data_IF_221570780141
#
_entry.id   IF_221570780141
#
_cell.length_a   1.000
_cell.length_b   1.000
_cell.length_c   1.000
_cell.angle_alpha   90.00
_cell.angle_beta   90.00
_cell.angle_gamma   90.00
#
_symmetry.space_group_name_H-M   'P 1'
#
loop_
_entity.id
_entity.type
_entity.pdbx_description
1 polymer ?
#
# COMPACT_ATOMS: atom_id res chain seq x y z
N UNK A 1 31.90 42.95 -70.92
CA UNK A 1 31.89 41.95 -70.01
C UNK A 1 31.03 42.21 -68.75
N UNK A 2 29.85 40.79 -68.30
CA UNK A 2 28.73 41.05 -67.81
C UNK A 2 29.32 39.82 -66.80
N UNK A 3 29.07 40.07 -65.35
CA UNK A 3 29.44 38.62 -64.50
C UNK A 3 27.84 38.50 -63.90
N UNK A 4 27.64 37.84 -64.10
CA UNK A 4 26.01 37.30 -63.46
C UNK A 4 27.06 36.33 -61.93
N UNK A 5 26.07 36.68 -60.85
CA UNK A 5 26.12 36.59 -59.93
C UNK A 5 25.08 35.11 -59.82
N UNK A 6 25.06 33.90 -59.74
CA UNK A 6 24.28 32.97 -59.33
C UNK A 6 24.48 33.11 -57.58
N UNK A 7 23.36 32.83 -56.90
CA UNK A 7 22.72 32.77 -55.61
C UNK A 7 22.59 31.57 -55.52
N UNK A 8 23.15 30.78 -54.63
CA UNK A 8 23.27 29.28 -54.35
C UNK A 8 21.89 29.37 -53.35
N UNK A 9 20.88 29.28 -53.26
CA UNK A 9 20.00 28.94 -52.30
C UNK A 9 19.48 27.29 -52.29
N UNK A 10 20.30 26.75 -51.43
CA UNK A 10 20.26 25.24 -51.07
C UNK A 10 18.51 25.30 -50.37
N UNK A 11 17.83 24.28 -50.87
CA UNK A 11 16.99 23.72 -50.23
C UNK A 11 17.18 22.96 -48.95
N UNK A 12 16.32 23.66 -48.26
CA UNK A 12 16.40 23.41 -46.76
C UNK A 12 15.61 21.62 -46.51
N UNK A 13 15.79 20.86 -46.80
CA UNK A 13 15.56 19.21 -46.71
C UNK A 13 14.09 18.88 -45.73
N UNK A 14 13.54 19.40 -45.90
CA UNK A 14 12.20 19.53 -45.13
C UNK A 14 11.76 17.76 -44.61
N UNK A 15 12.68 16.46 -45.32
CA UNK A 15 12.37 15.46 -44.76
C UNK A 15 12.93 15.15 -43.77
N UNK A 16 13.71 15.64 -42.72
CA UNK A 16 14.40 15.78 -41.61
C UNK A 16 13.44 16.13 -40.45
N UNK A 17 13.10 17.27 -40.16
CA UNK A 17 11.92 17.34 -39.43
C UNK A 17 10.92 17.03 -39.86
N UNK A 18 10.72 16.22 -40.39
CA UNK A 18 8.93 15.46 -40.52
C UNK A 18 9.35 14.46 -39.50
N UNK A 19 10.50 13.48 -39.86
CA UNK A 19 10.89 12.46 -39.26
C UNK A 19 11.04 12.80 -37.54
N UNK A 20 11.62 14.11 -37.08
CA UNK A 20 12.05 14.14 -35.83
C UNK A 20 10.37 14.58 -35.15
N UNK A 21 9.80 15.25 -35.98
CA UNK A 21 8.09 15.36 -35.47
C UNK A 21 7.50 13.77 -35.22
N UNK A 22 7.62 13.12 -35.78
CA UNK A 22 7.35 12.02 -36.02
C UNK A 22 7.26 11.04 -34.83
N UNK A 23 9.10 10.92 -34.54
CA UNK A 23 9.31 10.66 -33.15
C UNK A 23 8.85 10.87 -32.17
N UNK A 24 9.02 12.32 -32.24
CA UNK A 24 8.80 13.09 -30.73
C UNK A 24 6.94 12.70 -30.94
N UNK A 25 6.07 12.73 -31.32
CA UNK A 25 4.84 12.14 -31.43
C UNK A 25 4.60 11.03 -30.72
N UNK A 26 5.05 9.94 -31.46
CA UNK A 26 5.46 8.96 -30.69
C UNK A 26 5.85 8.52 -29.43
N UNK A 27 7.05 9.52 -29.10
CA UNK A 27 7.40 9.19 -27.32
C UNK A 27 6.23 9.69 -27.08
N UNK A 28 5.98 10.96 -27.13
CA UNK A 28 4.39 11.66 -26.26
C UNK A 28 3.45 10.44 -25.92
N UNK A 29 3.08 9.70 -27.29
CA UNK A 29 1.89 8.76 -27.21
C UNK A 29 2.18 7.75 -26.27
N UNK A 30 3.99 7.43 -26.59
CA UNK A 30 4.09 5.99 -25.57
C UNK A 30 4.29 6.39 -24.27
N UNK A 31 4.69 7.84 -24.04
CA UNK A 31 5.00 7.97 -22.73
C UNK A 31 3.59 8.12 -21.77
N UNK A 32 2.55 8.84 -22.89
CA UNK A 32 1.27 8.90 -21.68
C UNK A 32 0.48 7.87 -21.51
N UNK A 33 0.88 6.54 -22.41
CA UNK A 33 0.22 5.13 -22.22
C UNK A 33 1.04 4.49 -21.19
N UNK A 34 2.17 4.58 -20.42
CA UNK A 34 2.82 4.25 -19.99
C UNK A 34 2.48 4.91 -18.39
N UNK A 35 2.75 6.06 -18.37
CA UNK A 35 2.29 7.32 -17.23
C UNK A 35 0.81 6.90 -16.70
N UNK A 36 0.07 6.71 -17.57
CA UNK A 36 -1.58 6.48 -16.99
C UNK A 36 -1.47 5.57 -16.64
N UNK A 37 -1.02 4.24 -16.63
CA UNK A 37 -0.83 2.85 -16.16
C UNK A 37 -0.23 3.06 -14.76
N UNK A 38 -0.64 3.45 -13.78
CA UNK A 38 -0.21 4.50 -12.73
C UNK A 38 0.89 3.14 -12.08
N UNK A 39 2.32 3.91 -12.39
CA UNK A 39 3.60 3.88 -11.75
C UNK A 39 3.25 3.69 -10.50
N UNK A 40 2.44 2.37 -9.13
CA UNK A 40 2.42 3.08 -7.88
C UNK A 40 4.25 2.29 -7.27
N UNK A 41 4.35 3.29 -6.69
CA UNK A 41 5.69 3.50 -6.25
C UNK A 41 6.11 1.86 -4.91
N UNK A 42 4.67 1.85 -5.02
CA UNK A 42 4.88 0.17 -4.06
C UNK A 42 5.76 -0.95 -4.91
N UNK A 43 6.20 -0.67 -6.13
CA UNK A 43 7.10 -1.99 -6.90
C UNK A 43 8.65 -1.68 -6.01
N UNK A 44 8.82 -1.72 -4.62
CA UNK A 44 9.73 -2.12 -3.78
C UNK A 44 9.16 -4.04 -3.89
N UNK A 45 10.01 -4.80 -4.37
CA UNK A 45 10.18 -5.88 -4.24
C UNK A 45 10.04 -6.49 -2.78
N UNK A 46 9.61 -5.29 -1.89
CA UNK A 46 9.19 -6.15 -0.49
C UNK A 46 8.95 -7.21 -0.78
N UNK A 47 9.46 -8.05 0.09
CA UNK A 47 8.88 -9.80 -0.13
C UNK A 47 7.47 -9.49 1.30
N UNK A 48 7.07 -8.18 1.57
CA UNK A 48 6.01 -8.29 2.48
C UNK A 48 5.25 -6.83 2.08
N UNK A 49 4.05 -6.57 2.89
CA UNK A 49 3.62 -5.82 3.05
C UNK A 49 3.36 -4.97 4.90
N UNK A 50 2.86 -3.88 4.88
CA UNK A 50 3.15 -3.05 5.77
C UNK A 50 1.27 -2.59 6.26
N UNK A 51 0.84 -3.17 7.13
CA UNK A 51 -0.63 -3.14 8.01
C UNK A 51 -0.31 -2.23 9.22
N UNK A 52 -0.60 -1.10 9.54
CA UNK A 52 -1.13 -0.35 10.80
C UNK A 52 -2.09 -0.51 11.41
N UNK A 53 -1.97 -1.09 12.47
CA UNK A 53 -2.89 -1.05 13.68
C UNK A 53 -2.57 0.60 14.43
N UNK A 54 -3.61 1.30 14.71
CA UNK A 54 -3.49 2.52 15.59
C UNK A 54 -4.45 2.60 17.16
N UNK A 55 -4.14 2.45 17.67
CA UNK A 55 -4.90 2.66 19.16
C UNK A 55 -5.12 3.82 19.52
N UNK A 56 -6.55 4.07 19.29
CA UNK A 56 -7.04 6.01 19.62
C UNK A 56 -7.67 5.90 20.50
N UNK A 57 -8.16 4.34 21.29
CA UNK A 57 -8.91 4.36 22.53
C UNK A 57 -8.24 4.49 24.05
N UNK A 58 -8.60 4.19 24.97
CA UNK A 58 -8.21 4.26 26.19
C UNK A 58 -8.09 3.38 27.31
N UNK A 59 -7.97 1.78 26.13
CA UNK A 59 -7.40 0.71 26.73
C UNK A 59 -6.52 -0.18 26.63
N UNK A 60 -5.84 -0.74 26.76
CA UNK A 60 -4.76 -1.69 26.80
C UNK A 60 -4.57 -2.55 25.36
N UNK A 61 -4.35 -3.28 24.26
CA UNK A 61 -4.79 -3.84 23.57
C UNK A 61 -3.80 -5.19 23.55
N UNK A 62 -4.02 -6.41 24.34
CA UNK A 62 -2.67 -7.40 24.68
C UNK A 62 -3.47 -8.72 23.25
N UNK A 63 -2.05 -8.32 22.46
CA UNK A 63 -2.46 -9.41 21.56
C UNK A 63 -1.97 -11.04 22.49
N UNK A 64 -3.34 -12.03 21.92
CA UNK A 64 -3.52 -13.16 22.25
C UNK A 64 -2.74 -14.41 21.69
N UNK A 65 -2.97 -14.24 20.28
CA UNK A 65 -2.82 -15.10 19.38
C UNK A 65 -2.29 -14.46 17.76
N UNK A 66 -1.34 -14.86 17.17
CA UNK A 66 -0.98 -14.64 16.34
C UNK A 66 -0.76 -15.85 14.99
N UNK A 67 -1.35 -15.51 13.60
CA UNK A 67 -0.87 -17.01 12.73
C UNK A 67 -1.49 -16.53 11.36
N UNK A 68 -0.71 -17.66 10.47
CA UNK A 68 -0.82 -17.24 9.21
C UNK A 68 0.70 -16.67 8.32
N UNK A 69 0.48 -15.95 7.21
CA UNK A 69 1.99 -15.58 6.63
C UNK A 69 2.60 -13.85 7.42
N UNK A 70 2.97 -13.57 8.17
CA UNK A 70 3.89 -12.91 8.66
C UNK A 70 4.90 -13.09 8.13
N UNK A 71 5.28 -11.98 7.77
CA UNK A 71 7.16 -11.72 7.36
C UNK A 71 7.65 -12.38 8.91
N UNK A 72 8.85 -13.32 8.54
CA UNK A 72 9.80 -13.26 9.59
C UNK A 72 10.27 -12.82 10.25
N UNK A 73 10.99 -12.70 11.75
CA UNK A 73 10.27 -13.13 12.53
C UNK A 73 9.00 -13.40 12.97
N UNK A 74 8.36 -12.58 12.54
CA UNK A 74 6.36 -12.65 12.75
C UNK A 74 6.82 -11.30 14.44
N UNK A 75 5.95 -11.19 14.56
CA UNK A 75 4.82 -10.57 15.64
C UNK A 75 6.23 -10.93 16.74
N UNK A 76 6.00 -10.36 17.83
CA UNK A 76 6.44 -10.73 19.48
C UNK A 76 5.31 -11.11 20.05
N UNK A 77 5.15 -12.32 20.89
CA UNK A 77 4.09 -13.22 21.42
C UNK A 77 4.00 -12.01 22.61
N UNK A 78 2.16 -11.66 22.90
CA UNK A 78 2.05 -11.18 24.07
C UNK A 78 2.30 -9.48 23.89
N UNK A 79 2.59 -8.81 22.71
CA UNK A 79 2.73 -7.36 22.86
C UNK A 79 1.43 -6.48 23.43
N UNK A 80 2.01 -5.77 23.66
CA UNK A 80 1.06 -4.97 24.27
C UNK A 80 1.02 -3.25 23.64
N UNK A 81 -0.21 -2.85 22.39
CA UNK A 81 -0.57 -1.66 22.16
C UNK A 81 -1.55 -0.76 22.99
N UNK A 82 -0.48 0.21 23.74
CA UNK A 82 -1.01 1.14 24.86
C UNK A 82 -2.12 1.91 23.91
N UNK A 83 -2.71 2.76 24.81
CA UNK A 83 -3.45 3.72 24.41
C UNK A 83 -2.83 4.97 23.67
N UNK A 84 -3.41 5.86 22.61
CA UNK A 84 -2.61 6.34 21.65
C UNK A 84 -1.36 6.37 20.95
N UNK A 85 -0.91 4.47 21.28
CA UNK A 85 -0.11 4.17 20.35
C UNK A 85 -0.20 3.22 18.99
N UNK A 86 0.38 2.92 18.33
CA UNK A 86 0.31 1.93 16.97
C UNK A 86 1.55 1.08 17.14
N UNK A 87 0.81 0.31 16.14
CA UNK A 87 1.94 -1.04 15.92
C UNK A 87 1.63 -1.19 14.48
N UNK A 88 2.35 -2.19 13.80
CA UNK A 88 2.88 -2.28 12.60
C UNK A 88 2.59 -3.90 12.30
N UNK A 89 2.28 -4.58 11.45
CA UNK A 89 2.23 -5.98 10.96
C UNK A 89 3.11 -5.95 9.56
N UNK A 90 3.69 -6.88 9.27
CA UNK A 90 4.48 -7.02 7.72
C UNK A 90 3.91 -8.41 7.34
N UNK A 91 3.07 -8.32 5.95
CA UNK A 91 2.48 -10.01 5.89
C UNK A 91 3.65 -10.14 4.58
N UNK A 92 3.61 -11.52 4.33
CA UNK A 92 4.35 -12.00 3.08
C UNK A 92 4.00 -11.64 2.01
N UNK A 93 4.37 -11.20 0.77
CA UNK A 93 3.98 -10.81 -0.51
C UNK A 93 4.80 -11.94 -1.36
N UNK A 94 3.80 -12.32 -2.25
CA UNK A 94 3.84 -13.18 -3.47
C UNK A 94 3.14 -13.52 -4.46
N UNK A 95 3.78 -13.18 -5.45
CA UNK A 95 2.96 -12.53 -7.17
C UNK A 95 2.14 -14.34 -7.15
N UNK A 96 0.84 -13.46 -7.71
CA UNK A 96 -0.25 -14.71 -7.71
C UNK A 96 -0.79 -14.85 -6.80
N UNK A 97 -0.25 -15.06 -5.44
CA UNK A 97 -0.75 -15.51 -4.10
C UNK A 97 -1.62 -14.51 -3.16
N UNK A 98 -2.74 -14.94 -2.89
CA UNK A 98 -3.34 -13.84 -1.65
C UNK A 98 -2.35 -14.34 -0.45
N UNK A 99 -2.02 -13.89 0.37
CA UNK A 99 -1.20 -14.13 1.49
C UNK A 99 -2.30 -13.62 2.86
N UNK A 100 -2.58 -14.24 3.81
CA UNK A 100 -3.56 -13.91 4.61
C UNK A 100 -2.55 -14.49 6.19
N UNK A 101 -2.86 -13.52 7.60
CA UNK A 101 -2.29 -13.12 8.64
C UNK A 101 -3.50 -12.65 8.98
N UNK A 102 -3.66 -13.28 11.05
CA UNK A 102 -4.50 -13.16 11.62
C UNK A 102 -3.30 -12.68 13.09
N UNK A 103 -3.89 -11.87 13.66
CA UNK A 103 -3.76 -10.79 14.85
C UNK A 103 -5.09 -10.80 15.67
N UNK A 104 -4.99 -11.44 16.92
CA UNK A 104 -6.28 -11.21 18.02
C UNK A 104 -6.04 -10.84 19.33
N UNK A 105 -6.62 -9.74 19.62
CA UNK A 105 -6.09 -8.94 20.33
C UNK A 105 -7.59 -9.17 21.73
N UNK A 106 -6.97 -9.11 23.48
CA UNK A 106 -8.22 -9.02 24.04
C UNK A 106 -7.82 -7.85 24.50
N UNK A 107 -9.16 -6.68 24.91
CA UNK A 107 -9.39 -5.54 25.50
C UNK A 107 -9.08 -5.05 26.90
N UNK A 108 -8.23 -4.42 27.30
CA UNK A 108 -8.03 -4.75 29.00
C UNK A 108 -8.01 -2.94 29.36
N UNK A 109 -7.98 -2.87 30.00
CA UNK A 109 -8.25 -1.92 30.88
C UNK A 109 -7.45 -2.64 32.45
N UNK A 110 -6.05 -1.99 32.85
CA UNK A 110 -5.39 -2.74 33.61
C UNK A 110 -5.57 -4.17 33.45
N UNK A 111 -5.60 -4.87 34.55
CA UNK A 111 -5.85 -6.72 34.49
C UNK A 111 -6.68 -6.95 33.73
N UNK A 112 -7.95 -6.08 34.04
CA UNK A 112 -9.42 -6.82 33.88
C UNK A 112 -9.62 -6.84 32.15
N UNK A 113 -10.23 -7.64 31.82
CA UNK A 113 -10.54 -7.67 30.37
C UNK A 113 -12.07 -7.24 30.15
N UNK A 114 -11.89 -6.22 29.00
CA UNK A 114 -13.11 -5.55 28.50
C UNK A 114 -13.95 -6.54 27.11
N UNK A 115 -13.06 -6.91 26.72
CA UNK A 115 -13.29 -7.71 25.54
C UNK A 115 -12.44 -8.14 24.33
N UNK A 116 -12.49 -8.55 23.68
CA UNK A 116 -11.77 -9.24 22.32
C UNK A 116 -12.32 -8.96 21.00
N UNK A 117 -11.27 -8.56 20.62
CA UNK A 117 -11.58 -8.36 18.84
C UNK A 117 -10.09 -9.10 17.66
N UNK A 118 -10.93 -10.16 16.73
CA UNK A 118 -10.37 -10.97 16.28
C UNK A 118 -10.35 -9.74 14.74
N UNK A 119 -8.82 -10.36 14.37
CA UNK A 119 -8.31 -9.73 12.99
C UNK A 119 -8.13 -10.49 12.09
N UNK A 120 -7.85 -10.36 10.38
CA UNK A 120 -7.50 -11.04 9.39
C UNK A 120 -6.74 -9.59 8.52
N UNK A 121 -5.58 -9.91 8.52
CA UNK A 121 -4.67 -9.00 7.06
C UNK A 121 -4.86 -9.80 5.72
N UNK A 122 -5.14 -9.03 5.18
CA UNK A 122 -5.11 -10.37 3.48
C UNK A 122 -3.98 -8.96 2.72
N UNK A 123 -2.72 -9.54 2.15
CA UNK A 123 -1.91 -8.96 1.20
C UNK A 123 -2.21 -9.77 0.04
N UNK A 124 -3.17 -9.00 -0.87
CA UNK A 124 -3.99 -9.31 -1.93
C UNK A 124 -2.57 -9.56 -3.28
N UNK A 125 -2.78 -10.47 -4.11
CA UNK A 125 -2.42 -10.64 -5.06
C UNK A 125 -2.12 -9.21 -6.04
N UNK A 126 -1.16 -9.09 -7.55
CA UNK A 126 -1.36 -8.49 -8.34
C UNK A 126 -3.08 -7.57 -8.80
N UNK A 127 -3.30 -6.88 -8.96
CA UNK A 127 -4.42 -6.79 -9.01
C UNK A 127 -5.52 -7.01 -8.20
N UNK A 128 -5.56 -6.89 -7.13
CA UNK A 128 -6.39 -7.38 -6.09
C UNK A 128 -6.17 -6.27 -4.99
N UNK A 129 -7.07 -5.97 -4.26
CA UNK A 129 -6.71 -5.00 -2.66
C UNK A 129 -6.02 -5.70 -1.52
N UNK A 130 -5.48 -5.53 -0.66
CA UNK A 130 -5.03 -5.71 0.86
C UNK A 130 -5.67 -4.55 1.75
N UNK A 131 -5.34 -5.07 2.72
CA UNK A 131 -6.79 -4.57 3.79
C UNK A 131 -6.93 -5.29 4.97
N UNK A 132 -7.26 -4.70 5.89
CA UNK A 132 -7.68 -5.17 7.43
C UNK A 132 -9.08 -5.72 7.19
N UNK A 133 -9.77 -6.46 7.97
CA UNK A 133 -10.86 -7.39 8.24
C UNK A 133 -11.07 -7.10 9.78
N UNK A 134 -12.09 -7.09 10.21
CA UNK A 134 -12.35 -7.28 11.47
C UNK A 134 -13.10 -8.67 11.29
N UNK A 135 -12.77 -9.76 12.04
CA UNK A 135 -13.69 -10.99 12.02
C UNK A 135 -14.98 -11.25 13.15
N UNK A 136 -14.52 -10.55 14.56
CA UNK A 136 -15.42 -10.65 15.78
C UNK A 136 -15.10 -9.55 16.24
N UNK A 137 -15.84 -8.24 17.17
CA UNK A 137 -15.37 -7.54 17.83
C UNK A 137 -16.62 -8.11 18.98
N UNK A 138 -16.15 -8.32 20.30
CA UNK A 138 -16.71 -8.36 21.22
C UNK A 138 -16.53 -8.11 22.45
N UNK A 139 -16.14 -6.53 22.56
CA UNK A 139 -16.03 -5.30 23.34
C UNK A 139 -17.43 -4.47 23.11
N UNK A 140 -17.98 -3.91 24.16
CA UNK A 140 -18.97 -2.62 24.10
C UNK A 140 -18.20 -1.57 24.45
N UNK A 141 -17.03 -1.54 24.74
CA UNK A 141 -16.12 -0.17 25.42
C UNK A 141 -15.42 0.32 24.12
N UNK A 142 -15.28 -0.59 22.72
CA UNK A 142 -13.81 -0.33 21.88
C UNK A 142 -15.14 -0.13 20.10
N UNK A 143 -14.81 1.24 19.50
CA UNK A 143 -15.56 0.40 18.15
C UNK A 143 -13.87 0.81 17.42
N UNK A 144 -14.42 0.50 15.76
CA UNK A 144 -12.95 0.51 14.97
C UNK A 144 -13.85 1.18 13.34
N UNK A 145 -12.58 1.60 13.07
CA UNK A 145 -12.66 2.33 11.20
C UNK A 145 -11.29 1.24 10.91
N UNK A 146 -11.87 0.97 9.29
CA UNK A 146 -10.76 0.35 8.35
C UNK A 146 -10.40 1.65 7.13
N UNK A 147 -9.48 1.91 6.84
CA UNK A 147 -8.76 2.42 5.89
C UNK A 147 -8.02 1.97 4.86
N UNK A 148 -8.17 1.01 4.30
CA UNK A 148 -7.27 -0.02 3.38
C UNK A 148 -6.63 -1.23 4.50
N UNK A 149 -5.10 -1.02 4.79
CA UNK A 149 -4.09 -1.03 5.57
C UNK A 149 -4.25 -0.57 7.03
N UNK A 150 -4.74 0.19 7.34
CA UNK A 150 -4.74 1.28 8.29
C UNK A 150 -6.40 0.41 9.08
N UNK A 151 -5.86 -0.18 10.66
CA UNK A 151 -7.16 -0.43 11.40
C UNK A 151 -6.79 0.61 12.63
N UNK A 152 -7.95 1.45 12.87
CA UNK A 152 -7.90 2.23 13.74
C UNK A 152 -9.15 1.81 14.78
N UNK A 153 -8.72 1.62 16.15
CA UNK A 153 -9.30 1.47 17.33
C UNK A 153 -9.59 2.59 18.23
N UNK A 154 -11.02 3.00 18.52
CA UNK A 154 -11.24 4.15 19.17
C UNK A 154 -12.50 4.07 20.69
N UNK A 155 -12.65 4.62 21.63
CA UNK A 155 -13.97 4.37 21.70
C UNK A 155 -14.83 4.48 21.74
N UNK A 156 -15.93 3.31 22.20
CA UNK A 156 -17.37 2.95 22.11
C UNK A 156 -17.98 4.29 21.97
N UNK A 157 -19.14 4.87 21.84
CA UNK A 157 -19.77 6.23 21.47
C UNK A 157 -20.75 6.18 22.91
#
# INVERSE_FOLDING_TARGET
>A
MKYAVQSLTNPVNGCNIGMILVLFILLLIVSSLFINNGFNPELSITDSRRFTLINQSNFNLLQSETSGRFEPPGPPRGNVIFPYSSYYYEVLYAPGITNTAYANYVVRTGNISRGYIDTRLENGRVGTSSGWSVTRLGSAVITYSINERILTITNAP
#
